data_IF_085394325335
#
_entry.id   IF_085394325335
#
_cell.length_a   1.000
_cell.length_b   1.000
_cell.length_c   1.000
_cell.angle_alpha   90.00
_cell.angle_beta   90.00
_cell.angle_gamma   90.00
#
_symmetry.space_group_name_H-M   'P 1'
#
loop_
_entity.id
_entity.type
_entity.pdbx_description
1 polymer ?
#
# COMPACT_ATOMS: atom_id res chain seq x y z
N UNK A 1 -2.66 -24.38 -36.24
CA UNK A 1 -2.99 -23.49 -35.84
C UNK A 1 -3.20 -23.60 -34.09
N UNK A 2 -2.93 -23.24 -33.45
CA UNK A 2 -2.80 -23.37 -31.96
C UNK A 2 -4.80 -23.18 -31.35
N UNK A 3 -5.39 -24.07 -30.91
CA UNK A 3 -7.08 -23.96 -30.93
C UNK A 3 -7.14 -23.36 -29.38
N UNK A 4 -7.63 -22.79 -29.12
CA UNK A 4 -7.90 -21.70 -27.58
C UNK A 4 -9.01 -22.76 -26.81
N UNK A 5 -9.50 -23.54 -26.69
CA UNK A 5 -9.87 -24.78 -26.19
C UNK A 5 -8.86 -25.27 -25.55
N UNK A 6 -7.90 -25.61 -26.32
CA UNK A 6 -6.77 -27.18 -25.82
C UNK A 6 -5.98 -26.20 -24.85
N UNK A 7 -5.67 -25.19 -25.29
CA UNK A 7 -5.37 -23.69 -24.67
C UNK A 7 -5.55 -23.89 -23.33
N UNK A 8 -7.35 -23.55 -22.97
CA UNK A 8 -7.94 -23.54 -21.86
C UNK A 8 -8.16 -25.05 -21.15
N UNK A 9 -7.79 -25.92 -21.65
CA UNK A 9 -7.92 -27.05 -20.55
C UNK A 9 -6.29 -27.24 -20.21
N UNK A 10 -5.43 -26.91 -21.19
CA UNK A 10 -3.87 -26.90 -20.41
C UNK A 10 -3.88 -26.37 -19.46
N UNK A 11 -4.34 -25.07 -18.78
CA UNK A 11 -4.52 -24.18 -18.26
C UNK A 11 -4.82 -24.56 -16.91
N UNK A 12 -6.14 -25.25 -17.07
CA UNK A 12 -6.84 -25.76 -16.32
C UNK A 12 -6.10 -27.45 -15.35
N UNK A 13 -5.37 -27.95 -16.36
CA UNK A 13 -4.52 -28.93 -16.03
C UNK A 13 -3.59 -28.61 -14.81
N UNK A 14 -3.02 -27.38 -15.67
CA UNK A 14 -1.50 -27.17 -14.96
C UNK A 14 -2.32 -26.41 -13.63
N UNK A 15 -3.71 -25.65 -13.50
CA UNK A 15 -3.88 -25.21 -12.17
C UNK A 15 -4.18 -25.81 -11.25
N UNK A 16 -5.08 -27.26 -11.66
CA UNK A 16 -5.42 -28.63 -10.65
C UNK A 16 -4.28 -29.77 -10.48
N UNK A 17 -3.14 -29.54 -11.20
CA UNK A 17 -2.53 -30.67 -11.04
C UNK A 17 -2.92 -32.09 -11.54
N UNK A 18 -4.35 -31.87 -11.60
CA UNK A 18 -4.84 -33.48 -11.86
C UNK A 18 -5.52 -33.40 -13.14
N UNK A 19 -5.44 -34.62 -14.25
CA UNK A 19 -6.19 -34.63 -15.25
C UNK A 19 -7.90 -34.56 -14.99
N UNK A 20 -8.18 -35.63 -13.38
CA UNK A 20 -9.25 -35.90 -13.16
C UNK A 20 -9.92 -34.74 -12.73
N UNK A 21 -9.26 -34.12 -11.77
CA UNK A 21 -9.50 -32.61 -11.26
C UNK A 21 -10.52 -31.69 -12.37
N UNK A 22 -9.27 -31.23 -13.12
CA UNK A 22 -9.37 -30.63 -14.49
C UNK A 22 -11.02 -31.10 -14.88
N UNK A 23 -10.87 -32.15 -15.31
CA UNK A 23 -12.28 -33.12 -16.29
C UNK A 23 -13.06 -32.48 -15.11
N UNK A 24 -13.17 -32.48 -13.82
CA UNK A 24 -15.03 -32.28 -13.11
C UNK A 24 -14.47 -30.82 -13.44
N UNK A 25 -13.74 -30.09 -13.05
CA UNK A 25 -13.97 -28.45 -13.59
C UNK A 25 -14.39 -27.99 -14.72
N UNK A 26 -14.34 -28.86 -15.72
CA UNK A 26 -14.24 -28.31 -17.21
C UNK A 26 -15.07 -29.40 -17.72
N UNK A 27 -16.42 -29.64 -16.80
CA UNK A 27 -17.18 -31.22 -17.03
C UNK A 27 -17.13 -32.08 -18.37
N UNK A 28 -15.92 -32.39 -17.87
CA UNK A 28 -15.46 -33.32 -19.30
C UNK A 28 -15.41 -34.81 -18.57
N UNK A 29 -15.09 -35.83 -19.35
CA UNK A 29 -14.15 -36.61 -19.14
C UNK A 29 -13.00 -36.79 -18.89
N UNK A 30 -12.11 -37.52 -18.03
CA UNK A 30 -10.49 -37.24 -17.82
C UNK A 30 -10.21 -37.79 -19.10
N UNK A 31 -10.97 -38.77 -20.00
CA UNK A 31 -10.09 -39.34 -21.19
C UNK A 31 -10.34 -37.84 -22.48
N UNK A 32 -11.07 -37.18 -22.36
CA UNK A 32 -11.50 -36.11 -22.74
C UNK A 32 -10.80 -34.91 -22.49
N UNK A 33 -10.17 -34.63 -21.33
CA UNK A 33 -8.99 -34.10 -21.40
C UNK A 33 -7.77 -34.93 -21.76
N UNK A 34 -7.56 -35.61 -21.33
CA UNK A 34 -6.01 -36.46 -21.90
C UNK A 34 -6.00 -36.58 -23.56
N UNK A 35 -7.09 -36.31 -24.14
CA UNK A 35 -7.35 -35.91 -25.62
C UNK A 35 -7.18 -34.84 -26.10
N UNK A 36 -7.56 -33.61 -25.44
CA UNK A 36 -7.43 -32.63 -25.82
C UNK A 36 -6.15 -32.27 -25.44
N UNK A 37 -5.29 -32.16 -24.34
CA UNK A 37 -4.40 -32.40 -24.03
C UNK A 37 -2.96 -32.75 -25.06
N UNK A 38 -3.15 -34.06 -25.21
CA UNK A 38 -2.09 -34.77 -26.45
C UNK A 38 -2.70 -33.88 -27.98
N UNK A 39 -3.46 -33.64 -28.28
CA UNK A 39 -3.61 -33.22 -29.08
C UNK A 39 -2.87 -31.31 -29.50
N UNK A 40 -2.89 -30.86 -27.92
CA UNK A 40 -2.14 -29.75 -27.97
C UNK A 40 -0.80 -30.01 -28.26
N UNK A 41 -0.11 -31.18 -27.54
CA UNK A 41 1.38 -31.80 -27.62
C UNK A 41 1.80 -32.35 -28.55
N UNK A 42 0.94 -32.85 -29.50
CA UNK A 42 1.10 -32.98 -31.15
C UNK A 42 1.47 -32.07 -31.78
N UNK A 43 0.02 -30.85 -31.75
CA UNK A 43 0.18 -29.56 -33.06
C UNK A 43 1.57 -29.18 -31.99
N UNK A 44 2.33 -28.58 -30.89
CA UNK A 44 3.64 -28.22 -30.90
C UNK A 44 4.91 -28.92 -30.48
N UNK A 45 4.90 -30.44 -31.31
CA UNK A 45 5.73 -31.40 -31.43
C UNK A 45 6.67 -31.59 -30.00
N UNK A 46 6.04 -31.36 -28.54
CA UNK A 46 6.94 -31.63 -27.58
C UNK A 46 5.43 -31.66 -26.00
N UNK A 47 6.17 -32.18 -25.13
CA UNK A 47 5.40 -32.65 -24.05
C UNK A 47 5.34 -31.64 -23.16
N UNK A 48 4.00 -31.15 -22.66
CA UNK A 48 3.92 -30.02 -21.89
C UNK A 48 3.63 -30.82 -20.56
N UNK A 49 3.44 -31.80 -19.81
CA UNK A 49 3.22 -32.52 -18.50
C UNK A 49 4.27 -33.74 -18.73
N UNK A 50 4.17 -33.96 -17.33
CA UNK A 50 5.27 -34.97 -17.17
C UNK A 50 3.87 -35.80 -16.00
N UNK A 51 3.85 -36.74 -15.89
CA UNK A 51 2.95 -37.94 -14.88
C UNK A 51 4.26 -38.28 -13.60
N UNK A 52 3.43 -37.75 -12.75
CA UNK A 52 3.89 -38.30 -11.42
C UNK A 52 3.31 -39.14 -10.82
N UNK A 53 4.03 -40.18 -9.93
CA UNK A 53 3.10 -41.06 -8.94
C UNK A 53 1.23 -40.70 -8.58
N UNK A 54 1.47 -39.30 -8.09
CA UNK A 54 0.03 -39.03 -7.80
C UNK A 54 -0.55 -37.81 -8.33
N UNK A 55 -0.25 -37.59 -9.54
CA UNK A 55 -0.22 -36.01 -10.73
C UNK A 55 0.24 -35.71 -11.35
N UNK A 56 -0.16 -34.46 -12.05
CA UNK A 56 1.16 -33.89 -12.79
C UNK A 56 1.58 -32.99 -12.86
N UNK A 57 3.07 -32.27 -13.50
CA UNK A 57 3.66 -31.73 -12.88
C UNK A 57 3.93 -31.02 -14.57
N UNK A 58 4.29 -30.01 -14.47
CA UNK A 58 4.62 -29.30 -16.27
C UNK A 58 6.09 -29.70 -16.55
N UNK A 59 6.44 -29.62 -17.40
CA UNK A 59 7.34 -30.06 -18.20
C UNK A 59 7.95 -28.36 -18.37
N UNK A 60 9.38 -28.40 -19.23
CA UNK A 60 10.13 -26.92 -19.34
C UNK A 60 9.27 -26.00 -20.24
N UNK A 61 8.89 -27.21 -21.25
CA UNK A 61 7.97 -26.31 -22.21
C UNK A 61 6.53 -25.92 -21.72
N UNK A 62 6.04 -26.91 -20.80
CA UNK A 62 4.56 -26.20 -20.05
C UNK A 62 4.85 -24.98 -19.45
N UNK A 63 5.81 -24.86 -18.54
CA UNK A 63 6.21 -23.50 -17.63
C UNK A 63 6.05 -22.49 -19.10
N UNK A 64 6.83 -23.07 -20.43
CA UNK A 64 7.31 -21.71 -20.96
C UNK A 64 5.80 -21.38 -21.70
N UNK A 65 4.91 -22.39 -21.96
CA UNK A 65 3.21 -22.36 -22.40
C UNK A 65 2.42 -21.47 -21.48
N UNK A 66 2.88 -21.36 -20.17
CA UNK A 66 1.71 -20.63 -19.39
C UNK A 66 1.50 -19.52 -19.32
N UNK A 67 2.37 -18.27 -19.39
CA UNK A 67 2.31 -17.14 -19.75
C UNK A 67 1.87 -17.32 -20.94
N UNK A 68 2.46 -17.30 -22.01
CA UNK A 68 1.58 -17.15 -23.50
C UNK A 68 -0.15 -17.36 -23.69
N UNK A 69 0.06 -18.75 -22.50
CA UNK A 69 -1.50 -19.18 -22.68
C UNK A 69 -2.62 -18.64 -22.26
N UNK A 70 -2.47 -17.76 -21.13
CA UNK A 70 -2.82 -17.28 -19.90
C UNK A 70 -3.41 -16.03 -20.75
N UNK A 71 -2.25 -15.48 -21.43
CA UNK A 71 -2.55 -14.38 -22.30
C UNK A 71 -3.17 -14.33 -23.39
N UNK A 72 -3.36 -15.51 -24.06
CA UNK A 72 -4.54 -16.11 -25.44
C UNK A 72 -5.64 -16.11 -24.96
N UNK A 73 -6.16 -16.62 -23.78
CA UNK A 73 -7.55 -16.66 -23.50
C UNK A 73 -7.64 -15.83 -23.20
N UNK A 74 -7.17 -14.54 -22.11
CA UNK A 74 -7.58 -13.27 -21.72
C UNK A 74 -7.54 -12.36 -23.02
N UNK A 75 -7.13 -12.58 -24.33
CA UNK A 75 -7.13 -11.72 -25.38
C UNK A 75 -8.74 -12.11 -26.13
N UNK A 76 -8.87 -13.51 -25.85
CA UNK A 76 -9.89 -13.86 -26.63
C UNK A 76 -11.49 -13.57 -25.93
N UNK A 77 -11.16 -13.39 -24.61
CA UNK A 77 -12.12 -12.70 -23.92
C UNK A 77 -12.04 -11.34 -23.69
N UNK A 78 -10.94 -11.12 -23.71
CA UNK A 78 -11.65 -8.98 -24.34
C UNK A 78 -12.10 -8.76 -25.60
N UNK A 79 -11.49 -9.78 -26.62
CA UNK A 79 -12.21 -9.53 -28.12
C UNK A 79 -13.69 -9.84 -28.38
N UNK A 80 -14.36 -10.75 -27.41
CA UNK A 80 -15.34 -11.35 -27.38
C UNK A 80 -16.65 -10.06 -26.76
N UNK A 81 -15.97 -9.64 -25.46
CA UNK A 81 -16.36 -8.43 -24.65
C UNK A 81 -16.70 -6.93 -25.41
N UNK A 82 -15.42 -6.84 -26.40
CA UNK A 82 -15.16 -5.75 -27.29
C UNK A 82 -16.24 -5.34 -28.24
N UNK A 83 -16.51 -6.55 -28.78
CA UNK A 83 -17.62 -6.91 -30.20
C UNK A 83 -19.02 -6.82 -29.09
N UNK A 84 -19.26 -7.42 -28.18
CA UNK A 84 -20.81 -7.41 -27.49
C UNK A 84 -20.76 -6.20 -26.43
N UNK A 85 -19.77 -5.24 -26.45
CA UNK A 85 -19.79 -4.09 -26.02
C UNK A 85 -20.55 -2.68 -26.51
N UNK A 86 -20.65 -3.04 -27.98
CA UNK A 86 -21.01 -2.15 -29.08
C UNK A 86 -22.85 -1.65 -29.00
N UNK A 87 -23.03 -2.22 -27.80
CA UNK A 87 -23.91 -1.51 -27.03
C UNK A 87 -24.04 -0.77 -26.03
N UNK A 88 -23.64 0.63 -26.06
CA UNK A 88 -23.90 1.60 -25.21
C UNK A 88 -23.36 1.28 -23.79
N UNK A 89 -23.18 0.60 -23.08
CA UNK A 89 -22.73 0.74 -21.48
C UNK A 89 -21.42 0.00 -21.23
N UNK A 90 -20.68 1.16 -20.93
CA UNK A 90 -19.15 0.11 -20.44
C UNK A 90 -19.26 -0.85 -19.46
N UNK A 91 -19.09 -2.37 -19.82
CA UNK A 91 -19.28 -3.18 -18.86
C UNK A 91 -18.26 -4.30 -18.71
N UNK A 92 -18.30 -5.17 -17.40
CA UNK A 92 -16.81 -5.94 -17.49
C UNK A 92 -16.44 -5.61 -16.05
N UNK A 93 -14.95 -6.58 -15.81
CA UNK A 93 -14.48 -6.56 -14.70
C UNK A 93 -12.98 -6.33 -14.69
N UNK A 94 -12.38 -5.33 -13.88
CA UNK A 94 -11.00 -5.06 -13.39
C UNK A 94 -10.70 -6.08 -12.25
N UNK A 95 -9.37 -5.93 -12.17
CA UNK A 95 -8.41 -7.44 -11.28
C UNK A 95 -7.73 -6.06 -10.87
N UNK A 96 -7.67 -5.92 -9.88
CA UNK A 96 -6.66 -5.03 -9.14
C UNK A 96 -5.70 -5.94 -8.00
N UNK A 97 -4.62 -6.00 -7.78
CA UNK A 97 -3.62 -6.34 -6.40
C UNK A 97 -3.26 -5.41 -6.08
N UNK A 98 -3.22 -6.02 -4.88
CA UNK A 98 -3.29 -5.00 -3.71
C UNK A 98 -1.98 -5.16 -2.45
N UNK A 99 -0.73 -4.72 -2.65
CA UNK A 99 -0.23 -5.22 -1.63
C UNK A 99 -0.37 -4.22 -0.31
N UNK A 100 -0.83 -3.40 -0.06
CA UNK A 100 -1.07 -2.24 0.73
C UNK A 100 -2.34 -2.16 1.50
N UNK A 101 -2.34 -2.97 2.82
CA UNK A 101 -3.32 -2.77 3.67
C UNK A 101 -4.58 -1.52 3.94
N UNK A 102 -3.15 -0.25 3.54
CA UNK A 102 -4.26 1.02 3.58
C UNK A 102 -4.89 1.55 2.17
N UNK A 103 -4.67 0.43 1.15
CA UNK A 103 -5.32 1.18 0.12
C UNK A 103 -6.89 1.35 -0.05
N UNK A 104 -7.57 0.28 0.32
CA UNK A 104 -9.00 0.21 0.32
C UNK A 104 -9.59 1.33 0.98
N UNK A 105 -8.79 2.00 2.06
CA UNK A 105 -9.39 3.08 2.79
C UNK A 105 -8.65 4.36 1.83
N UNK A 106 -8.19 4.62 0.92
CA UNK A 106 -7.93 5.69 0.34
C UNK A 106 -8.59 5.97 -0.69
N UNK A 107 -8.71 4.76 -1.28
CA UNK A 107 -9.24 4.85 -3.07
C UNK A 107 -11.29 4.60 -2.26
N UNK A 108 -11.25 3.94 -1.68
CA UNK A 108 -12.77 4.07 -1.14
C UNK A 108 -13.93 4.77 -1.85
N UNK A 109 -13.52 6.21 -1.84
CA UNK A 109 -14.04 7.30 -2.69
C UNK A 109 -14.16 7.28 -4.38
N UNK A 110 -13.05 6.97 -4.75
CA UNK A 110 -12.80 6.71 -6.19
C UNK A 110 -13.06 5.56 -6.56
N UNK A 111 -13.63 4.53 -5.93
CA UNK A 111 -14.21 3.20 -6.56
C UNK A 111 -15.81 3.56 -6.14
N UNK A 112 -15.59 4.36 -5.53
CA UNK A 112 -17.45 4.73 -5.28
C UNK A 112 -17.95 5.24 -6.52
N UNK A 113 -17.41 6.62 -6.46
CA UNK A 113 -17.53 7.78 -7.81
C UNK A 113 -17.04 6.63 -9.28
N UNK A 114 -16.37 6.18 -9.40
CA UNK A 114 -15.79 4.97 -10.66
C UNK A 114 -17.31 4.16 -10.81
N UNK A 115 -17.75 3.62 -9.97
CA UNK A 115 -18.68 2.66 -9.98
C UNK A 115 -20.31 3.41 -10.47
N UNK A 116 -20.45 4.77 -9.52
CA UNK A 116 -21.43 5.88 -9.64
C UNK A 116 -21.60 6.14 -11.59
N UNK A 117 -20.49 5.92 -12.36
CA UNK A 117 -20.30 6.52 -13.52
C UNK A 117 -20.29 4.96 -14.46
N UNK A 118 -19.76 4.25 -13.72
CA UNK A 118 -19.90 2.61 -14.99
C UNK A 118 -20.72 1.40 -13.73
N UNK A 119 -22.21 1.14 -13.81
CA UNK A 119 -22.45 0.34 -12.74
C UNK A 119 -22.04 -0.65 -13.19
N UNK A 120 -22.21 -1.32 -14.33
CA UNK A 120 -22.02 -2.53 -15.00
C UNK A 120 -20.29 -3.42 -14.73
N UNK A 121 -19.46 -2.28 -14.56
CA UNK A 121 -18.20 -2.45 -14.13
C UNK A 121 -18.05 -3.37 -12.75
N UNK A 122 -17.82 -4.41 -12.48
CA UNK A 122 -17.47 -5.21 -11.00
C UNK A 122 -15.29 -4.94 -11.22
N UNK A 123 -15.03 -4.66 -9.92
CA UNK A 123 -14.12 -4.25 -9.49
C UNK A 123 -13.61 -5.32 -8.04
N UNK A 124 -12.63 -6.40 -9.01
CA UNK A 124 -12.07 -7.54 -7.77
C UNK A 124 -10.93 -6.75 -7.05
N UNK A 125 -10.65 -6.72 -5.94
CA UNK A 125 -9.47 -6.34 -5.44
C UNK A 125 -9.17 -7.54 -4.54
N UNK A 126 -7.64 -7.96 -5.12
CA UNK A 126 -7.18 -9.24 -4.07
C UNK A 126 -5.76 -8.55 -3.24
N UNK A 127 -5.38 -9.53 -2.04
CA UNK A 127 -4.11 -9.17 -1.91
C UNK A 127 -3.31 -9.72 -2.23
N UNK A 128 -1.94 -8.88 -2.76
CA UNK A 128 -0.63 -10.09 -3.21
C UNK A 128 0.83 -9.16 -3.06
N UNK A 129 1.69 -9.85 -2.96
CA UNK A 129 2.99 -9.18 -2.48
C UNK A 129 3.72 -8.65 -3.83
N UNK A 130 4.52 -7.93 -3.97
CA UNK A 130 5.12 -7.06 -4.85
C UNK A 130 5.72 -7.83 -6.19
N UNK A 131 6.24 -8.90 -5.78
CA UNK A 131 6.85 -9.85 -6.63
C UNK A 131 5.95 -10.91 -7.41
N UNK A 132 4.95 -11.52 -6.77
CA UNK A 132 4.01 -12.21 -7.35
C UNK A 132 2.82 -11.29 -8.52
N UNK A 133 2.83 -9.82 -7.87
CA UNK A 133 1.94 -8.46 -8.43
C UNK A 133 2.89 -8.50 -9.73
N UNK A 134 4.18 -8.56 -9.61
CA UNK A 134 4.96 -7.76 -11.07
C UNK A 134 4.39 -8.93 -12.06
N UNK A 135 4.53 -10.49 -11.74
CA UNK A 135 4.28 -11.10 -12.36
C UNK A 135 2.66 -11.62 -13.47
N UNK A 136 1.96 -11.16 -12.31
CA UNK A 136 0.45 -11.28 -12.58
C UNK A 136 0.07 -10.27 -13.69
N UNK A 137 0.60 -8.82 -13.56
CA UNK A 137 0.45 -7.91 -13.87
C UNK A 137 1.25 -7.87 -15.59
N UNK A 138 2.17 -8.61 -15.58
CA UNK A 138 2.89 -8.95 -16.83
C UNK A 138 2.19 -10.41 -17.68
N UNK A 139 1.30 -11.12 -17.02
CA UNK A 139 0.57 -12.27 -17.60
C UNK A 139 -0.43 -12.06 -17.95
N UNK A 140 -1.29 -10.71 -17.71
CA UNK A 140 -2.50 -9.58 -17.43
C UNK A 140 -3.47 -10.42 -17.06
N UNK A 141 -3.03 -11.41 -15.97
CA UNK A 141 -3.79 -11.82 -14.32
C UNK A 141 -4.65 -10.81 -13.55
N UNK A 142 -3.79 -9.61 -13.54
CA UNK A 142 -4.19 -7.94 -13.15
C UNK A 142 -3.98 -7.08 -13.90
N UNK A 143 -5.23 -6.15 -14.04
CA UNK A 143 -5.06 -4.76 -14.65
C UNK A 143 -4.91 -4.26 -14.07
N UNK A 144 -4.47 -3.78 -13.15
CA UNK A 144 -3.21 -2.97 -12.55
C UNK A 144 -3.05 -3.32 -11.03
N UNK A 145 -2.39 -3.07 -10.01
CA UNK A 145 -1.96 -2.86 -8.24
C UNK A 145 -1.79 -1.84 -7.95
N UNK A 146 -1.72 -1.81 -6.73
CA UNK A 146 -1.34 -1.07 -5.83
C UNK A 146 -0.13 -1.37 -4.57
N UNK A 147 0.76 -0.52 -5.23
CA UNK A 147 1.98 -0.34 -4.01
C UNK A 147 2.64 0.71 -3.22
N UNK A 148 3.24 0.28 -1.97
CA UNK A 148 3.91 1.38 -1.58
C UNK A 148 5.17 1.58 -2.15
N UNK A 149 5.22 3.31 -2.65
CA UNK A 149 6.45 3.49 -3.12
C UNK A 149 6.44 3.02 -4.97
N UNK A 150 7.76 3.68 -5.65
CA UNK A 150 8.03 3.48 -7.03
C UNK A 150 8.47 2.28 -6.58
N UNK A 151 7.71 0.76 -7.44
CA UNK A 151 8.21 -0.62 -7.57
C UNK A 151 8.88 -0.35 -8.84
N UNK A 152 10.19 -1.11 -8.57
CA UNK A 152 11.24 -1.16 -10.27
C UNK A 152 10.54 -2.39 -11.11
N UNK A 153 10.43 -2.41 -12.16
CA UNK A 153 9.64 -2.84 -13.48
C UNK A 153 9.87 -2.28 -14.39
N UNK A 154 10.77 -2.94 -16.02
CA UNK A 154 10.82 -2.28 -17.23
C UNK A 154 9.06 -2.19 -17.82
N UNK A 155 9.03 -1.39 -18.66
CA UNK A 155 7.50 -1.30 -18.96
C UNK A 155 6.47 -0.90 -17.83
N UNK A 156 6.20 -0.53 -16.13
CA UNK A 156 5.64 -0.27 -15.58
C UNK A 156 5.30 1.26 -15.75
N UNK A 157 3.69 1.48 -16.00
CA UNK A 157 3.50 2.96 -15.53
C UNK A 157 2.92 3.24 -13.91
N UNK A 158 3.58 4.31 -13.96
CA UNK A 158 3.26 4.57 -12.06
C UNK A 158 2.45 5.74 -12.28
N UNK A 159 1.30 5.85 -11.21
CA UNK A 159 -0.07 6.94 -11.08
C UNK A 159 0.32 6.98 -9.62
N UNK A 160 1.30 8.50 -9.10
CA UNK A 160 1.37 8.67 -7.72
C UNK A 160 -0.12 8.95 -6.94
N UNK A 161 -0.86 8.02 -6.52
CA UNK A 161 -2.57 8.61 -5.47
C UNK A 161 -2.08 9.31 -4.75
N UNK A 162 -1.71 8.94 -3.28
CA UNK A 162 -1.69 9.69 -2.56
C UNK A 162 -0.24 9.43 -1.58
N UNK A 163 -0.12 10.89 -1.12
CA UNK A 163 0.87 10.51 -0.03
C UNK A 163 0.28 10.58 1.20
N UNK A 164 0.08 9.40 2.23
CA UNK A 164 -0.08 9.25 3.32
C UNK A 164 0.95 9.50 4.76
N UNK A 165 0.56 10.01 5.47
CA UNK A 165 1.62 10.49 6.39
C UNK A 165 1.51 9.43 7.28
N UNK A 166 3.18 9.39 8.57
CA UNK A 166 2.94 8.02 9.29
C UNK A 166 2.47 9.11 10.36
N UNK A 167 1.50 8.58 11.12
CA UNK A 167 1.55 9.23 12.69
C UNK A 167 2.14 8.43 13.87
N UNK A 168 2.31 9.00 15.29
CA UNK A 168 2.59 8.02 16.23
C UNK A 168 1.07 7.77 16.77
N UNK A 169 0.48 6.93 17.45
CA UNK A 169 -0.71 7.02 17.82
C UNK A 169 -0.89 6.12 19.03
N UNK A 170 -1.38 6.30 20.03
CA UNK A 170 -1.40 6.48 21.61
C UNK A 170 -2.40 5.82 21.98
N UNK A 171 -3.32 5.18 23.36
CA UNK A 171 -4.63 5.16 23.68
C UNK A 171 -4.69 6.56 24.05
N UNK A 172 -6.42 6.45 24.12
CA UNK A 172 -7.18 7.79 24.24
C UNK A 172 -6.89 8.15 25.72
N UNK A 173 -6.32 7.10 27.04
CA UNK A 173 -6.18 7.45 28.07
C UNK A 173 -4.54 7.35 28.33
N UNK A 174 -3.89 7.73 27.52
CA UNK A 174 -2.22 7.71 27.58
C UNK A 174 -1.67 9.24 28.37
N UNK A 175 -0.77 9.27 28.82
CA UNK A 175 -0.41 10.30 29.73
C UNK A 175 0.02 11.24 28.43
N UNK A 176 0.40 11.08 27.26
CA UNK A 176 1.31 12.18 25.93
C UNK A 176 -0.27 12.58 25.44
N UNK A 177 -1.91 12.33 25.51
CA UNK A 177 -2.67 12.69 25.63
C UNK A 177 -3.09 14.31 25.88
N UNK A 178 -1.99 14.82 27.06
CA UNK A 178 -2.09 16.17 27.61
C UNK A 178 -0.58 16.83 27.08
N UNK A 179 -0.40 17.98 26.38
CA UNK A 179 0.88 18.42 26.23
C UNK A 179 1.42 19.23 28.40
N UNK A 180 0.90 19.11 28.99
CA UNK A 180 1.87 19.15 30.61
C UNK A 180 2.45 17.65 30.72
N UNK A 181 1.24 16.71 30.06
CA UNK A 181 2.64 15.10 30.89
C UNK A 181 3.34 14.90 29.68
N UNK A 182 3.13 15.59 28.51
CA UNK A 182 4.61 15.31 27.64
C UNK A 182 5.56 16.22 27.98
N UNK A 183 5.34 17.40 28.75
CA UNK A 183 6.35 18.23 28.97
C UNK A 183 7.25 17.68 30.45
N UNK A 184 6.48 17.03 31.69
CA UNK A 184 6.93 16.05 32.87
C UNK A 184 7.78 15.12 31.96
N UNK A 185 6.98 14.15 31.04
CA UNK A 185 8.42 13.18 30.80
C UNK A 185 9.35 13.46 30.09
N UNK A 186 9.64 14.70 29.74
CA UNK A 186 10.38 15.21 28.76
C UNK A 186 11.55 15.44 29.79
N UNK A 187 11.08 16.21 31.01
CA UNK A 187 11.83 16.96 31.92
C UNK A 187 12.41 14.97 32.77
N UNK A 188 11.87 14.11 32.94
CA UNK A 188 12.26 12.94 33.83
C UNK A 188 13.19 12.80 33.03
N UNK A 189 13.40 12.38 31.80
CA UNK A 189 13.82 12.28 30.73
C UNK A 189 15.44 12.77 30.75
N UNK A 190 15.05 13.62 30.67
CA UNK A 190 16.47 14.68 30.73
C UNK A 190 17.12 14.79 32.00
N UNK A 191 16.11 14.55 33.10
CA UNK A 191 17.07 14.44 34.29
C UNK A 191 17.77 13.15 35.10
N UNK A 192 17.10 11.76 34.44
CA UNK A 192 17.88 10.26 34.11
C UNK A 192 19.04 10.74 32.83
N UNK A 193 19.07 11.04 32.20
CA UNK A 193 20.24 11.51 30.81
C UNK A 193 21.48 12.29 31.74
N UNK A 194 20.69 13.25 32.59
CA UNK A 194 21.95 13.85 33.83
C UNK A 194 22.59 13.31 34.57
N UNK A 195 21.84 12.26 35.41
CA UNK A 195 22.28 11.29 36.38
C UNK A 195 22.96 10.66 36.32
N UNK A 196 22.74 10.05 34.91
CA UNK A 196 24.18 9.24 33.88
C UNK A 196 25.00 9.94 33.27
N UNK A 197 24.94 11.02 33.20
CA UNK A 197 26.18 12.14 32.69
C UNK A 197 26.67 12.32 33.81
N UNK A 198 26.26 12.37 35.29
CA UNK A 198 27.43 12.25 36.64
C UNK A 198 28.08 11.38 37.01
N UNK A 199 27.80 10.16 36.39
CA UNK A 199 28.90 9.56 37.06
C UNK A 199 29.82 9.30 36.00
N UNK A 200 30.18 10.53 34.67
CA UNK A 200 31.48 11.09 34.20
C UNK A 200 31.10 12.65 34.25
N UNK A 201 32.27 13.66 34.42
CA UNK A 201 32.07 14.86 34.91
C UNK A 201 32.00 15.86 32.97
N UNK A 202 31.15 16.66 33.54
CA UNK A 202 30.66 17.70 33.07
C UNK A 202 31.16 18.43 31.28
N UNK A 203 30.20 19.26 31.06
CA UNK A 203 30.44 20.67 30.42
C UNK A 203 28.57 20.96 30.29
N UNK A 204 28.42 22.35 30.69
CA UNK A 204 26.97 22.51 31.04
C UNK A 204 26.85 23.55 29.65
N UNK A 205 25.51 23.81 29.44
CA UNK A 205 25.04 24.94 28.55
C UNK A 205 23.44 24.79 29.16
N UNK A 206 22.85 26.16 28.66
CA UNK A 206 21.29 26.41 29.46
C UNK A 206 20.26 26.16 28.23
N UNK A 207 18.92 25.95 29.50
CA UNK A 207 17.84 25.04 28.54
C UNK A 207 16.84 26.72 28.64
N UNK A 208 16.16 26.76 27.78
CA UNK A 208 14.63 27.72 26.75
C UNK A 208 13.63 26.99 27.96
N UNK A 209 13.04 28.36 28.30
CA UNK A 209 11.80 28.79 29.01
C UNK A 209 10.58 27.96 28.35
N UNK A 210 9.54 27.67 29.06
CA UNK A 210 8.43 26.82 29.04
C UNK A 210 7.07 28.06 29.06
N UNK A 211 6.56 28.34 27.51
CA UNK A 211 5.33 29.00 27.91
C UNK A 211 4.02 27.91 27.93
N UNK A 212 2.98 28.25 28.78
CA UNK A 212 1.94 27.70 28.99
C UNK A 212 0.57 28.03 28.42
N UNK A 213 0.03 27.07 27.91
CA UNK A 213 -1.46 27.12 27.71
C UNK A 213 -2.22 25.84 26.91
N UNK A 214 -3.24 25.55 28.31
CA UNK A 214 -4.06 24.37 27.74
C UNK A 214 -5.36 24.45 27.01
N UNK A 215 -5.48 23.25 25.82
CA UNK A 215 -6.68 23.09 25.17
C UNK A 215 -6.63 22.05 24.79
N UNK A 216 -7.74 20.93 25.17
CA UNK A 216 -7.63 19.37 24.65
C UNK A 216 -8.37 19.56 23.10
N UNK A 217 -7.31 18.33 22.44
CA UNK A 217 -7.08 19.14 20.67
C UNK A 217 -8.33 18.10 20.57
N UNK A 218 -8.94 18.62 19.39
CA UNK A 218 -10.23 17.48 18.95
C UNK A 218 -9.37 17.50 17.72
N UNK A 219 -9.78 16.06 17.13
CA UNK A 219 -9.24 15.42 15.86
C UNK A 219 -9.61 16.71 14.83
N UNK A 220 -8.98 17.96 13.88
CA UNK A 220 -9.90 17.63 12.87
C UNK A 220 -10.15 19.14 12.64
N UNK A 221 -10.39 19.92 13.48
CA UNK A 221 -11.17 21.42 13.17
C UNK A 221 -9.57 22.87 13.45
N UNK A 222 -8.34 22.37 13.78
CA UNK A 222 -7.41 23.29 13.90
C UNK A 222 -6.03 22.74 13.23
N UNK A 223 -5.81 21.83 12.54
CA UNK A 223 -4.56 21.19 12.63
C UNK A 223 -3.50 20.75 13.29
N UNK A 224 -3.69 21.02 14.90
CA UNK A 224 -2.81 20.92 15.33
C UNK A 224 -2.32 19.10 16.10
N UNK A 225 -1.61 18.56 16.19
CA UNK A 225 -0.97 17.43 16.32
C UNK A 225 -0.45 17.74 17.87
N UNK A 226 -0.13 17.36 18.66
CA UNK A 226 1.20 17.33 19.58
C UNK A 226 2.33 16.61 19.25
N UNK A 227 3.38 17.16 19.48
CA UNK A 227 4.91 16.45 19.20
C UNK A 227 5.27 16.11 20.39
N UNK A 228 6.07 15.23 20.24
CA UNK A 228 6.98 14.38 21.56
C UNK A 228 8.62 14.19 20.94
N UNK A 229 9.24 14.34 21.73
CA UNK A 229 11.05 14.01 21.20
C UNK A 229 11.07 12.55 21.22
N UNK A 230 11.75 12.58 19.70
CA UNK A 230 12.28 11.15 19.82
C UNK A 230 12.54 10.09 20.85
N UNK A 231 13.68 10.62 21.48
CA UNK A 231 14.11 10.04 22.95
C UNK A 231 13.10 9.44 23.74
N UNK A 232 11.53 9.82 23.56
CA UNK A 232 10.50 9.94 24.66
C UNK A 232 10.17 8.08 24.16
N UNK A 233 10.46 7.85 22.74
CA UNK A 233 10.04 6.67 22.18
C UNK A 233 10.24 5.55 22.87
N UNK A 234 11.75 5.63 23.75
CA UNK A 234 12.09 4.46 24.76
C UNK A 234 11.39 3.98 25.42
N UNK A 235 10.89 5.12 26.21
CA UNK A 235 10.27 4.94 27.40
C UNK A 235 8.87 3.96 27.28
N UNK A 236 8.16 3.83 26.17
CA UNK A 236 7.39 3.09 25.90
C UNK A 236 7.17 1.83 25.23
N UNK A 237 6.32 0.82 25.95
CA UNK A 237 6.26 -0.67 24.36
C UNK A 237 5.37 -0.05 23.28
N UNK A 238 6.45 -0.11 22.49
CA UNK A 238 6.03 0.27 20.86
C UNK A 238 5.90 -1.11 20.03
N UNK A 239 4.71 -0.70 19.24
CA UNK A 239 3.79 -1.95 18.70
C UNK A 239 4.17 -1.48 17.28
N UNK A 240 5.05 -2.30 16.45
CA UNK A 240 5.53 -2.27 15.16
C UNK A 240 4.56 -3.24 13.82
N UNK A 241 4.66 -2.65 12.65
CA UNK A 241 4.50 -3.88 11.72
C UNK A 241 5.57 -4.73 11.46
N UNK A 242 5.05 -5.80 11.20
CA UNK A 242 6.24 -7.15 11.25
C UNK A 242 6.87 -6.59 9.56
N UNK A 243 7.96 -6.59 9.40
CA UNK A 243 8.62 -6.70 7.79
C UNK A 243 9.33 -7.77 7.97
N UNK A 244 8.67 -8.57 6.49
CA UNK A 244 9.14 -9.88 6.02
C UNK A 244 9.97 -9.76 4.70
N UNK A 245 11.58 -9.54 5.49
CA UNK A 245 12.70 -9.64 4.53
C UNK A 245 12.62 -8.50 3.80
N UNK A 246 12.24 -8.90 2.42
CA UNK A 246 12.80 -7.69 1.58
C UNK A 246 11.38 -6.54 1.52
N UNK A 247 10.40 -6.63 2.01
CA UNK A 247 8.96 -6.11 1.85
C UNK A 247 8.72 -5.42 3.27
N UNK A 248 9.92 -4.69 4.03
CA UNK A 248 9.63 -3.51 4.61
C UNK A 248 8.27 -2.64 4.32
N UNK A 249 7.82 -2.70 5.31
CA UNK A 249 6.55 -1.42 5.18
C UNK A 249 7.28 -0.34 5.19
N UNK A 250 6.82 0.24 4.20
CA UNK A 250 7.35 2.17 3.86
C UNK A 250 7.27 2.84 5.41
N UNK A 251 6.51 2.50 6.45
CA UNK A 251 6.37 2.78 7.92
C UNK A 251 7.99 2.35 8.60
N UNK A 252 8.10 1.56 8.81
CA UNK A 252 9.12 0.90 9.62
C UNK A 252 10.63 1.29 8.68
N UNK A 253 10.61 1.49 7.40
CA UNK A 253 11.60 1.79 6.77
C UNK A 253 12.15 3.22 7.14
N UNK A 254 10.82 3.99 6.75
CA UNK A 254 10.75 5.53 7.43
C UNK A 254 10.65 5.90 8.60
N UNK A 255 10.93 4.59 9.16
CA UNK A 255 10.79 5.15 11.03
C UNK A 255 12.51 4.81 11.38
N UNK A 256 13.07 3.52 10.26
CA UNK A 256 14.43 2.69 10.45
C UNK A 256 15.66 4.22 10.12
N UNK A 257 15.24 4.87 8.82
CA UNK A 257 15.85 5.83 8.39
C UNK A 257 16.28 7.13 9.25
N UNK A 258 14.93 7.53 9.85
CA UNK A 258 14.56 8.81 10.51
C UNK A 258 15.35 8.96 12.22
N UNK A 259 15.30 7.41 12.29
CA UNK A 259 16.27 7.20 13.70
C UNK A 259 17.59 7.08 13.52
N UNK A 260 17.90 6.36 12.52
CA UNK A 260 19.35 6.30 11.96
C UNK A 260 20.51 8.11 11.74
N UNK A 261 19.59 8.78 11.10
CA UNK A 261 19.72 10.37 11.48
C UNK A 261 20.34 10.67 12.71
N UNK A 262 19.32 9.94 14.02
CA UNK A 262 19.52 10.90 15.02
C UNK A 262 20.68 10.22 15.92
N UNK A 263 21.10 9.14 15.46
CA UNK A 263 21.88 7.72 16.34
C UNK A 263 21.44 6.99 16.76
N UNK A 264 20.22 6.79 16.33
CA UNK A 264 19.13 5.96 17.39
C UNK A 264 18.47 4.70 16.37
N UNK A 265 18.46 3.33 17.23
CA UNK A 265 18.02 2.53 16.13
C UNK A 265 16.65 1.56 16.55
N UNK A 266 15.72 1.41 16.00
CA UNK A 266 14.86 0.47 16.23
C UNK A 266 14.81 -0.71 17.55
N UNK A 267 16.31 -1.01 17.83
CA UNK A 267 17.12 -1.59 18.64
C UNK A 267 16.82 -1.19 20.09
N UNK A 268 17.15 0.77 20.17
CA UNK A 268 17.29 0.89 21.66
C UNK A 268 15.32 1.19 21.59
N UNK A 269 14.85 0.59 20.73
CA UNK A 269 13.22 0.57 21.49
C UNK A 269 12.69 -0.46 22.08
N UNK A 270 11.77 -0.49 23.13
CA UNK A 270 11.15 -1.20 23.66
C UNK A 270 10.02 -1.88 23.03
N UNK A 271 10.21 -2.41 21.78
CA UNK A 271 9.72 -3.29 20.56
C UNK A 271 8.60 -4.57 21.53
N UNK A 272 7.34 -4.63 21.75
CA UNK A 272 6.78 -5.39 22.84
C UNK A 272 5.81 -6.28 21.42
N UNK A 273 5.62 -6.07 20.49
CA UNK A 273 4.55 -6.68 19.51
C UNK A 273 5.16 -6.21 18.24
N UNK A 274 4.98 -7.05 17.23
CA UNK A 274 5.40 -7.24 15.71
C UNK A 274 3.96 -7.70 15.21
N UNK A 275 3.21 -7.27 14.13
CA UNK A 275 1.60 -7.34 13.46
C UNK A 275 2.20 -6.92 12.31
N UNK A 276 1.08 -7.74 11.50
CA UNK A 276 1.51 -8.41 10.21
C UNK A 276 0.93 -6.93 9.60
N UNK A 277 -0.10 -5.64 9.88
CA UNK A 277 -0.24 -5.09 9.13
C UNK A 277 -0.89 -3.23 10.31
N UNK A 278 -0.62 -2.67 9.78
CA UNK A 278 -1.04 -1.17 10.60
C UNK A 278 -2.50 -1.14 10.77
N UNK A 279 -3.40 -1.81 10.26
CA UNK A 279 -4.84 -1.83 11.20
C UNK A 279 -4.41 -2.52 12.62
N UNK A 280 -3.78 -4.03 12.43
CA UNK A 280 -3.58 -4.66 13.73
C UNK A 280 -2.81 -3.91 14.75
N UNK A 281 -2.24 -3.04 14.04
CA UNK A 281 -1.18 -2.14 15.10
C UNK A 281 -2.24 -1.43 15.78
N UNK A 282 -2.93 -0.85 15.53
CA UNK A 282 -4.17 0.72 15.58
C UNK A 282 -5.10 -0.24 16.36
N UNK A 283 -5.43 -1.40 16.61
CA UNK A 283 -6.19 -2.48 17.02
C UNK A 283 -5.74 -2.41 18.53
N UNK A 284 -4.32 -2.36 18.50
CA UNK A 284 -3.49 -3.41 19.63
C UNK A 284 -3.00 -1.78 20.52
N UNK A 285 -2.85 -0.69 19.67
CA UNK A 285 -2.65 -0.03 20.50
C UNK A 285 -4.67 0.81 21.31
N UNK A 286 -5.40 0.83 20.23
CA UNK A 286 -7.05 1.04 21.07
C UNK A 286 -7.27 0.07 22.65
N UNK A 287 -6.55 -1.12 22.16
CA UNK A 287 -6.54 -2.00 23.78
C UNK A 287 -5.65 -1.48 24.78
N UNK A 288 -4.58 -0.66 24.73
CA UNK A 288 -3.82 -0.12 25.77
C UNK A 288 -2.25 -0.94 25.44
N UNK A 289 -2.17 -1.52 24.54
CA UNK A 289 -1.16 -2.36 24.71
C UNK A 289 0.50 -1.81 24.67
N UNK A 290 0.45 -0.62 24.07
CA UNK A 290 1.48 0.22 23.65
C UNK A 290 1.21 1.32 23.00
N UNK A 291 1.95 2.35 22.43
CA UNK A 291 2.17 3.31 21.07
C UNK A 291 2.85 2.41 19.78
N UNK A 292 2.28 2.98 18.76
CA UNK A 292 2.81 2.51 17.61
C UNK A 292 2.41 3.58 16.52
N UNK A 293 3.00 2.95 15.27
CA UNK A 293 3.15 3.86 13.82
C UNK A 293 1.92 3.23 13.32
N UNK A 294 1.43 4.26 12.56
CA UNK A 294 0.19 3.90 11.62
C UNK A 294 0.18 5.06 10.62
N UNK A 295 -0.46 4.70 9.30
CA UNK A 295 -0.73 5.81 8.02
C UNK A 295 -1.98 6.44 8.77
N UNK A 296 -1.55 7.95 8.57
CA UNK A 296 -2.81 8.56 9.22
C UNK A 296 -4.08 8.05 8.69
N UNK A 297 -4.66 7.65 7.51
CA UNK A 297 -5.78 7.03 6.94
C UNK A 297 -5.84 6.34 7.48
N UNK A 298 -5.20 4.99 8.32
CA UNK A 298 -5.81 4.13 9.39
C UNK A 298 -6.29 4.55 10.47
N UNK A 299 -5.10 5.80 11.03
CA UNK A 299 -5.39 6.21 12.49
C UNK A 299 -7.48 7.06 12.56
N UNK A 300 -7.37 7.68 11.26
CA UNK A 300 -8.15 8.62 11.06
C UNK A 300 -9.94 7.46 11.17
N UNK A 301 -9.29 5.90 11.07
CA UNK A 301 -10.46 4.77 11.33
C UNK A 301 -11.04 4.21 12.71
N UNK A 302 -9.91 5.00 13.50
CA UNK A 302 -9.76 4.63 14.85
C UNK A 302 -9.82 5.88 15.98
N UNK A 303 -10.87 6.77 15.42
CA UNK A 303 -10.96 8.21 15.91
C UNK A 303 -11.75 8.00 17.29
N UNK A 304 -11.37 8.70 18.18
CA UNK A 304 -12.47 8.15 19.59
C UNK A 304 -12.01 6.70 20.64
N UNK A 305 -10.85 6.33 19.41
CA UNK A 305 -10.38 5.19 20.03
C UNK A 305 -8.61 5.23 20.30
N UNK A 306 -7.85 5.95 19.46
CA UNK A 306 -6.27 5.75 20.08
C UNK A 306 -6.32 7.55 19.60
N UNK A 307 -5.26 8.18 19.88
CA UNK A 307 -4.69 9.71 19.97
C UNK A 307 -3.83 9.73 18.92
N UNK A 308 -3.69 10.71 17.83
CA UNK A 308 -2.61 11.15 17.18
C UNK A 308 -1.36 11.64 17.46
N UNK A 309 -0.31 11.67 17.15
CA UNK A 309 0.66 11.96 17.77
C UNK A 309 1.93 12.32 16.61
N UNK A 310 2.47 13.47 16.88
CA UNK A 310 3.59 13.57 16.00
C UNK A 310 5.35 13.98 16.60
N UNK A 311 6.05 12.89 16.06
CA UNK A 311 7.71 13.15 16.56
C UNK A 311 8.26 14.51 16.04
N UNK A 312 8.78 14.81 16.95
CA UNK A 312 9.09 16.01 16.16
C UNK A 312 10.51 15.62 15.41
N UNK A 313 10.98 16.61 14.49
CA UNK A 313 11.77 16.47 13.41
C UNK A 313 11.49 15.18 12.66
N UNK A 314 10.44 14.46 12.76
CA UNK A 314 9.99 13.14 11.85
C UNK A 314 9.12 13.76 10.56
N UNK A 315 9.51 13.69 9.65
CA UNK A 315 8.39 13.51 8.79
C UNK A 315 8.13 11.99 7.64
N UNK A 316 7.72 11.55 8.62
CA UNK A 316 7.24 10.35 7.69
C UNK A 316 6.39 10.27 6.99
N UNK A 317 6.31 9.64 5.85
CA UNK A 317 5.01 9.32 5.11
C UNK A 317 5.27 8.36 3.88
N UNK A 318 4.51 7.83 3.73
CA UNK A 318 4.30 6.99 2.56
C UNK A 318 3.42 7.52 1.00
N UNK A 319 3.93 6.59 0.18
CA UNK A 319 3.64 7.21 -1.49
C UNK A 319 3.19 5.99 -1.96
N UNK A 320 2.00 5.89 -2.26
CA UNK A 320 0.66 4.99 -2.64
C UNK A 320 0.60 5.04 -4.22
N UNK A 321 0.93 4.40 -4.70
CA UNK A 321 1.09 4.57 -6.25
C UNK A 321 0.11 3.29 -6.86
N UNK A 322 -0.64 3.90 -7.76
CA UNK A 322 -1.47 2.26 -8.49
C UNK A 322 -0.81 2.13 -9.80
N UNK A 323 -0.09 1.21 -10.03
CA UNK A 323 0.76 0.73 -11.30
C UNK A 323 -0.17 -0.35 -12.29
N UNK A 324 0.33 -0.44 -13.31
CA UNK A 324 -0.01 -0.95 -14.61
C UNK A 324 1.12 -1.49 -15.75
N UNK A 325 1.09 -2.45 -16.23
CA UNK A 325 2.14 -2.82 -17.46
C UNK A 325 1.56 -2.10 -18.85
N UNK A 326 2.37 -0.72 -19.22
CA UNK A 326 2.42 -0.43 -20.50
C UNK A 326 1.82 -0.69 -21.95
N UNK A 327 2.25 -2.20 -21.97
CA UNK A 327 1.58 -3.09 -22.88
C UNK A 327 0.77 -3.77 -22.81
N UNK A 328 -0.22 -3.97 -21.36
CA UNK A 328 -1.44 -4.83 -21.51
C UNK A 328 -2.76 -4.43 -22.29
N UNK A 329 -3.16 -5.22 -23.01
CA UNK A 329 -4.56 -5.15 -23.69
C UNK A 329 -5.70 -4.61 -22.59
N UNK A 330 -6.33 -3.42 -22.71
CA UNK A 330 -7.37 -2.83 -21.71
C UNK A 330 -8.78 -3.36 -22.49
N UNK A 331 -9.19 -4.21 -21.69
CA UNK A 331 -10.85 -3.89 -22.19
C UNK A 331 -11.60 -2.83 -22.12
N UNK A 332 -13.00 -2.43 -22.25
CA UNK A 332 -13.62 -1.33 -22.47
C UNK A 332 -13.35 -0.69 -21.00
N UNK A 333 -13.82 -1.50 -19.88
CA UNK A 333 -13.85 -1.69 -18.68
C UNK A 333 -12.66 -1.21 -18.72
N UNK A 334 -11.28 -1.36 -18.24
CA UNK A 334 -10.28 -1.27 -17.69
C UNK A 334 -9.63 -0.09 -18.30
N UNK A 335 -9.95 0.26 -19.81
CA UNK A 335 -9.73 1.78 -20.58
C UNK A 335 -10.41 2.51 -19.66
N UNK A 336 -11.41 2.48 -19.31
CA UNK A 336 -12.43 3.91 -18.80
C UNK A 336 -11.85 3.42 -17.49
N UNK A 337 -11.23 2.61 -17.06
CA UNK A 337 -10.28 2.85 -15.04
C UNK A 337 -9.44 3.52 -14.88
N UNK A 338 -8.70 3.61 -16.53
CA UNK A 338 -7.23 3.95 -16.50
C UNK A 338 -7.73 5.33 -16.96
N UNK A 339 -8.65 5.66 -17.68
CA UNK A 339 -9.19 7.15 -18.15
C UNK A 339 -9.75 8.00 -16.82
N UNK A 340 -10.67 7.42 -15.64
CA UNK A 340 -10.70 8.01 -14.62
C UNK A 340 -9.73 8.18 -13.52
N UNK A 341 -8.53 7.31 -13.78
CA UNK A 341 -7.43 7.57 -13.04
C UNK A 341 -6.19 8.80 -13.21
N UNK A 342 -6.37 8.81 -14.83
CA UNK A 342 -5.65 9.76 -15.23
C UNK A 342 -6.44 11.10 -14.83
N UNK A 343 -7.89 11.35 -15.14
CA UNK A 343 -8.16 12.91 -14.58
C UNK A 343 -8.57 12.93 -13.60
N UNK A 344 -8.34 11.87 -12.12
CA UNK A 344 -7.93 12.04 -11.00
C UNK A 344 -6.82 12.49 -10.52
N UNK A 345 -5.58 12.08 -11.11
CA UNK A 345 -4.59 12.34 -10.60
C UNK A 345 -4.43 13.57 -11.59
N UNK A 346 -4.30 13.75 -12.50
CA UNK A 346 -3.92 15.16 -13.34
C UNK A 346 -4.49 16.25 -12.56
N UNK A 347 -5.76 16.20 -11.82
CA UNK A 347 -6.64 17.11 -10.98
C UNK A 347 -5.84 17.44 -9.43
N UNK A 348 -5.51 16.51 -9.36
CA UNK A 348 -4.78 16.08 -8.06
C UNK A 348 -3.20 17.11 -8.27
N UNK A 349 -2.26 16.92 -9.20
CA UNK A 349 -1.63 17.89 -9.37
C UNK A 349 -1.89 18.84 -9.54
N UNK A 350 -2.40 19.25 -10.23
CA UNK A 350 -2.86 21.12 -10.62
C UNK A 350 -3.18 21.42 -9.33
N UNK A 351 -3.81 20.88 -8.20
CA UNK A 351 -4.17 21.10 -6.64
C UNK A 351 -2.86 21.69 -6.29
N UNK A 352 -1.91 20.62 -6.59
CA UNK A 352 -0.63 20.88 -5.45
C UNK A 352 0.13 22.00 -6.13
N UNK A 353 0.02 22.31 -7.53
CA UNK A 353 0.76 23.05 -8.09
C UNK A 353 0.37 24.15 -7.72
N UNK A 354 -0.90 24.55 -7.58
CA UNK A 354 -1.51 25.80 -7.31
C UNK A 354 -1.19 26.03 -5.44
N UNK A 355 -1.64 25.06 -4.81
CA UNK A 355 -0.87 25.48 -3.66
C UNK A 355 0.75 25.82 -3.19
N UNK A 356 1.45 25.36 -4.15
CA UNK A 356 3.09 25.26 -4.00
C UNK A 356 3.09 26.78 -4.28
N UNK A 357 2.40 27.85 -5.89
CA UNK A 357 2.43 28.41 -6.21
C UNK A 357 1.74 29.88 -4.95
N UNK A 358 1.01 29.63 -4.83
CA UNK A 358 -0.23 30.41 -3.63
C UNK A 358 1.34 30.55 -2.05
N UNK A 359 1.96 29.33 -1.39
CA UNK A 359 2.73 29.47 -0.98
C UNK A 359 3.98 30.01 -0.96
N UNK A 360 4.63 30.23 -2.25
CA UNK A 360 5.80 31.12 -2.55
C UNK A 360 5.15 32.54 -3.04
N UNK A 361 3.97 32.81 -3.29
CA UNK A 361 3.37 34.18 -3.36
C UNK A 361 3.41 35.10 -2.10
N UNK A 362 2.76 34.12 -1.17
CA UNK A 362 2.93 34.51 0.50
C UNK A 362 4.16 34.99 1.57
N UNK A 363 5.13 33.75 0.43
CA UNK A 363 6.47 34.15 0.93
C UNK A 363 7.14 35.37 0.08
N UNK A 364 7.21 35.93 -0.98
CA UNK A 364 7.13 36.99 -1.51
C UNK A 364 6.64 38.22 -1.41
N UNK A 365 5.40 38.70 -0.61
CA UNK A 365 5.09 39.54 0.04
C UNK A 365 5.63 40.36 0.33
N UNK A 366 6.14 41.91 0.19
CA UNK A 366 7.18 42.68 0.77
C UNK A 366 7.04 42.74 2.05
N UNK A 367 7.80 42.82 3.09
CA UNK A 367 7.91 43.61 4.13
C UNK A 367 7.63 44.90 4.12
N UNK A 368 6.98 46.07 3.43
CA UNK A 368 6.50 47.21 2.78
C UNK A 368 5.27 47.87 3.50
N UNK A 369 5.52 47.95 5.07
CA UNK A 369 4.44 48.93 5.24
C UNK A 369 3.95 48.71 6.53
N UNK A 370 5.79 49.45 6.93
CA UNK A 370 5.61 50.25 8.58
C UNK A 370 6.76 51.41 8.42
N UNK A 371 6.79 52.30 7.41
CA UNK A 371 7.46 53.37 7.67
C UNK A 371 6.90 54.56 7.03
N UNK A 372 5.47 54.86 7.37
CA UNK A 372 4.50 56.23 7.44
C UNK A 372 3.63 56.40 8.32
N UNK A 373 4.11 56.86 9.54
CA UNK A 373 3.30 57.54 10.60
C UNK A 373 4.40 58.46 11.68
N UNK A 374 5.08 59.11 11.32
CA UNK A 374 5.55 60.07 12.39
C UNK A 374 5.26 61.70 11.45
#
# INVERSE_FOLDING_TARGET
MINLWQVQVFLVVAETGSFSAAAVRLHLTQPGVSQQIRALETHLGTKLFIRRGHGVELTAAGYDLLDPARRLIHLSEMTERTVMSRRSEVSGRIRLGCCVSSAPYTMGSWLYEFRSKFPEVSVHLEHTEPGPMLGALRAQELDGGFVLGRMRGRGLVHHKITEDPITLIVPLNHAWTSPAEIGRAEMELQAQAREERHATPATTHPAPTAASGGRTPRFGEDGWVPAIKPALLKTQPLIIEHGNGESHSDARRALNDALEERSLTIRDMRVVLELPDPTAVACAVAEGLGVGLVPLSIARRFVGQVFPLRIEGFSLAQHVYLIHDRKALHSPAVSAWWKFVDNKVGKQGRSESQVEEDRREESLAPVEMAASLV
#
